data_IF_419312719020
#
_entry.id   IF_419312719020
#
_cell.length_a   1.000
_cell.length_b   1.000
_cell.length_c   1.000
_cell.angle_alpha   90.00
_cell.angle_beta   90.00
_cell.angle_gamma   90.00
#
_symmetry.space_group_name_H-M   'P 1'
#
loop_
_entity.id
_entity.type
_entity.pdbx_description
1 polymer ?
#
# COMPACT_ATOMS: atom_id res chain seq x y z
N UNK A 1 29.04 0.17 -29.34
CA UNK A 1 27.30 -0.07 -29.30
C UNK A 1 26.80 1.07 -28.46
N UNK A 2 25.48 1.07 -28.81
CA UNK A 2 24.62 2.03 -28.03
C UNK A 2 24.43 1.18 -27.33
N UNK A 3 24.27 2.30 -25.83
CA UNK A 3 24.35 1.21 -24.60
C UNK A 3 23.19 1.20 -24.29
N UNK A 4 22.17 1.15 -24.73
CA UNK A 4 20.76 0.62 -24.46
C UNK A 4 20.14 -0.13 -25.41
N UNK A 5 20.88 -0.48 -26.61
CA UNK A 5 20.46 -2.06 -27.27
C UNK A 5 20.83 -2.87 -26.73
N UNK A 6 21.91 -3.23 -25.41
CA UNK A 6 22.30 -4.41 -25.46
C UNK A 6 21.59 -3.98 -23.62
N UNK A 7 21.07 -3.25 -23.18
CA UNK A 7 20.36 -3.37 -22.05
C UNK A 7 18.88 -3.11 -22.31
N UNK A 8 18.53 -3.00 -23.51
CA UNK A 8 17.17 -3.75 -24.02
C UNK A 8 16.99 -4.90 -24.50
N UNK A 9 18.25 -5.44 -25.33
CA UNK A 9 18.09 -6.98 -25.48
C UNK A 9 18.48 -8.24 -24.14
N UNK A 10 19.04 -6.98 -22.81
CA UNK A 10 18.91 -8.24 -21.78
C UNK A 10 17.54 -8.49 -21.10
N UNK A 11 16.81 -7.04 -21.36
CA UNK A 11 15.46 -7.04 -20.62
C UNK A 11 14.50 -8.32 -21.77
N UNK A 12 14.40 -7.91 -23.23
CA UNK A 12 13.70 -8.58 -23.81
C UNK A 12 14.30 -10.20 -23.83
N UNK A 13 15.23 -11.00 -23.80
CA UNK A 13 15.69 -12.21 -23.44
C UNK A 13 15.08 -12.68 -21.84
N UNK A 14 14.45 -11.79 -21.02
CA UNK A 14 14.03 -11.99 -19.65
C UNK A 14 12.62 -12.32 -20.41
N UNK A 15 11.93 -11.23 -20.98
CA UNK A 15 10.66 -11.41 -21.23
C UNK A 15 10.15 -12.50 -22.44
N UNK A 16 11.62 -13.20 -23.18
CA UNK A 16 10.84 -14.04 -23.88
C UNK A 16 10.78 -15.79 -23.16
N UNK A 17 11.36 -15.44 -21.99
CA UNK A 17 11.36 -16.11 -20.78
C UNK A 17 9.95 -16.55 -19.92
N UNK A 18 9.15 -15.54 -20.12
CA UNK A 18 8.09 -15.17 -19.88
C UNK A 18 8.17 -14.94 -18.12
N UNK A 19 9.45 -13.83 -17.85
CA UNK A 19 9.58 -13.59 -16.80
C UNK A 19 8.61 -12.04 -16.39
N UNK A 20 8.31 -12.32 -14.95
CA UNK A 20 7.97 -11.21 -14.64
C UNK A 20 8.94 -9.80 -14.48
N UNK A 21 8.84 -9.20 -15.16
CA UNK A 21 9.82 -8.14 -14.91
C UNK A 21 9.43 -6.72 -14.22
N UNK A 22 10.09 -6.18 -13.32
CA UNK A 22 9.72 -4.45 -12.82
C UNK A 22 10.98 -3.73 -12.57
N UNK A 23 10.71 -2.26 -12.53
CA UNK A 23 11.81 -2.12 -12.79
C UNK A 23 11.89 -1.27 -11.14
N UNK A 24 13.32 -1.09 -10.47
CA UNK A 24 13.86 -0.94 -9.32
C UNK A 24 14.20 0.44 -8.63
N UNK A 25 13.88 0.92 -7.93
CA UNK A 25 14.17 2.09 -7.27
C UNK A 25 14.04 3.18 -7.80
N UNK A 26 13.74 3.72 -8.50
CA UNK A 26 13.31 5.35 -9.33
C UNK A 26 14.05 6.27 -8.99
N UNK A 27 15.11 6.76 -9.06
CA UNK A 27 15.33 8.01 -8.07
C UNK A 27 16.13 7.57 -7.49
N UNK A 28 16.88 6.43 -7.40
CA UNK A 28 18.06 6.23 -6.42
C UNK A 28 18.94 6.70 -6.49
N UNK A 29 19.43 6.94 -7.40
CA UNK A 29 20.59 8.34 -7.89
C UNK A 29 19.84 9.59 -8.17
N UNK A 30 19.62 10.62 -7.80
CA UNK A 30 19.33 11.82 -7.91
C UNK A 30 20.14 12.60 -8.52
N UNK A 31 21.56 12.44 -8.78
CA UNK A 31 22.92 13.55 -9.14
C UNK A 31 22.69 12.36 -10.92
N UNK A 32 22.05 11.77 -10.96
CA UNK A 32 21.98 11.45 -12.43
C UNK A 32 20.68 11.97 -13.11
N UNK A 33 21.12 12.73 -13.84
CA UNK A 33 19.65 13.13 -14.91
C UNK A 33 18.54 12.39 -15.51
N UNK A 34 17.82 12.47 -15.30
CA UNK A 34 16.25 11.07 -15.75
C UNK A 34 16.23 10.05 -14.30
N UNK A 35 17.00 9.87 -13.64
CA UNK A 35 16.91 8.63 -13.18
C UNK A 35 16.22 8.90 -12.06
N UNK A 36 14.63 9.89 -11.81
CA UNK A 36 13.40 9.52 -11.55
C UNK A 36 12.59 10.30 -12.39
N UNK A 37 12.94 10.27 -13.79
CA UNK A 37 11.86 10.35 -14.59
C UNK A 37 11.52 9.11 -15.74
N UNK A 38 10.48 9.42 -16.17
CA UNK A 38 9.62 8.56 -17.29
C UNK A 38 10.33 8.57 -18.57
N UNK A 39 11.55 7.97 -18.77
CA UNK A 39 12.84 7.90 -20.04
C UNK A 39 11.94 6.81 -21.32
N UNK A 40 12.30 7.54 -22.59
CA UNK A 40 12.04 7.10 -23.68
C UNK A 40 12.70 5.48 -23.65
N UNK A 41 13.31 4.84 -23.09
CA UNK A 41 13.83 3.38 -22.64
C UNK A 41 12.87 2.68 -21.91
N UNK A 42 12.06 3.47 -20.61
CA UNK A 42 11.10 2.66 -19.95
C UNK A 42 9.86 2.75 -20.87
N UNK A 43 9.75 3.85 -21.40
CA UNK A 43 8.41 3.65 -22.16
C UNK A 43 8.39 2.45 -23.53
N UNK A 44 9.45 2.53 -24.00
CA UNK A 44 9.77 0.69 -25.22
C UNK A 44 9.46 0.41 -24.62
N UNK A 45 10.48 0.11 -23.58
CA UNK A 45 9.72 -1.48 -22.36
C UNK A 45 8.56 -1.65 -22.15
N UNK A 46 7.69 -0.53 -21.93
CA UNK A 46 6.27 -0.59 -21.49
C UNK A 46 5.10 -0.90 -22.52
N UNK A 47 5.25 -0.02 -23.40
CA UNK A 47 4.73 -0.29 -24.94
C UNK A 47 5.33 -1.85 -25.66
N UNK A 48 5.88 -2.63 -25.53
CA UNK A 48 6.90 -3.98 -25.89
C UNK A 48 6.08 -5.11 -24.80
N UNK A 49 5.55 -4.40 -24.01
CA UNK A 49 4.83 -5.68 -22.42
C UNK A 49 6.41 -5.71 -21.82
N UNK A 50 7.28 -5.36 -22.07
CA UNK A 50 8.65 -5.87 -21.30
C UNK A 50 8.58 -5.47 -19.67
N UNK A 51 7.77 -4.61 -18.74
CA UNK A 51 7.51 -4.16 -17.78
C UNK A 51 6.43 -4.41 -17.32
N UNK A 52 6.15 -4.85 -16.36
CA UNK A 52 4.47 -5.71 -15.35
C UNK A 52 4.84 -4.82 -14.52
N UNK A 53 5.78 -4.24 -13.79
CA UNK A 53 6.07 -3.33 -11.80
C UNK A 53 6.53 -2.21 -11.94
N UNK A 54 6.53 -1.86 -11.41
CA UNK A 54 7.34 -0.47 -9.95
C UNK A 54 7.69 -1.08 -9.18
N UNK A 55 9.00 -0.92 -8.40
CA UNK A 55 9.20 -0.79 -6.76
C UNK A 55 8.78 0.99 -6.38
N UNK A 56 7.73 1.14 -5.90
CA UNK A 56 7.22 1.84 -5.08
C UNK A 56 7.97 2.27 -3.93
N UNK A 57 8.34 1.76 -3.91
CA UNK A 57 9.12 1.54 -2.03
C UNK A 57 10.07 0.83 -1.81
N UNK A 58 11.57 0.94 -1.99
CA UNK A 58 12.68 0.60 -1.41
C UNK A 58 13.17 0.63 -0.50
N UNK A 59 13.67 -0.78 0.70
CA UNK A 59 14.34 -0.35 2.17
C UNK A 59 13.34 0.96 2.64
N UNK A 60 13.81 2.19 2.82
CA UNK A 60 12.96 3.02 3.38
C UNK A 60 12.75 4.03 2.73
N UNK A 61 13.37 4.28 1.60
CA UNK A 61 12.26 5.23 0.48
C UNK A 61 11.47 5.08 -0.15
N UNK A 62 10.73 5.59 -0.03
CA UNK A 62 9.26 5.96 -1.27
C UNK A 62 9.52 6.32 -2.36
N UNK A 63 8.99 6.26 -3.39
CA UNK A 63 9.39 6.54 -4.87
C UNK A 63 7.65 7.04 -5.08
N UNK A 64 7.09 8.60 -4.53
CA UNK A 64 5.95 8.73 -4.59
C UNK A 64 5.26 9.06 -6.46
N UNK A 65 6.54 9.03 -7.03
CA UNK A 65 6.15 9.02 -8.57
C UNK A 65 6.05 7.72 -9.44
N UNK A 66 6.59 6.91 -8.85
CA UNK A 66 6.63 5.68 -9.52
C UNK A 66 4.93 4.94 -8.86
N UNK A 67 4.19 4.96 -8.10
CA UNK A 67 3.11 4.90 -7.37
C UNK A 67 2.15 5.64 -8.45
N UNK A 68 2.53 6.51 -8.75
CA UNK A 68 1.21 7.24 -9.75
C UNK A 68 1.55 7.02 -10.80
N UNK A 69 2.97 6.37 -11.25
CA UNK A 69 2.82 5.75 -12.70
C UNK A 69 2.57 4.50 -12.29
N UNK A 70 2.57 3.35 -11.81
CA UNK A 70 2.11 2.08 -11.63
C UNK A 70 0.56 2.25 -11.81
N UNK A 71 -0.44 3.25 -10.82
CA UNK A 71 -1.21 3.85 -11.42
C UNK A 71 -1.96 4.24 -12.94
N UNK A 72 -1.55 5.22 -13.46
CA UNK A 72 -1.82 5.41 -14.82
C UNK A 72 -1.96 4.65 -15.47
N UNK A 73 -0.36 3.82 -15.55
CA UNK A 73 -0.09 2.78 -16.61
C UNK A 73 -0.37 1.29 -16.63
N UNK A 74 -1.08 1.11 -15.38
CA UNK A 74 -1.90 0.05 -15.03
C UNK A 74 -0.72 -1.14 -14.68
N UNK A 75 0.58 -0.65 -13.60
CA UNK A 75 1.59 -1.42 -13.70
C UNK A 75 1.30 -2.20 -11.99
N UNK A 76 2.18 -3.28 -11.75
CA UNK A 76 2.42 -4.04 -10.36
C UNK A 76 2.87 -3.22 -9.14
N UNK A 77 2.15 -2.77 -8.23
CA UNK A 77 2.79 -2.16 -7.47
C UNK A 77 4.07 -2.85 -6.50
N UNK A 78 5.27 -2.60 -6.48
CA UNK A 78 6.39 -3.26 -5.68
C UNK A 78 7.10 -2.39 -4.69
N UNK A 79 7.06 -3.41 -3.31
CA UNK A 79 8.20 -3.21 -2.35
C UNK A 79 9.03 -4.18 -1.99
N UNK A 80 10.18 -4.02 -1.82
CA UNK A 80 11.39 -4.51 -1.42
C UNK A 80 12.09 -4.40 -0.34
N UNK A 81 13.17 -4.66 -0.21
CA UNK A 81 14.50 -4.29 0.97
C UNK A 81 15.49 -3.80 -0.09
N UNK A 82 15.93 -4.42 -1.28
CA UNK A 82 16.95 -4.52 -1.28
C UNK A 82 18.32 -4.43 -0.48
N UNK A 83 18.41 -5.69 0.22
CA UNK A 83 18.90 -5.71 1.53
C UNK A 83 20.40 -5.94 1.26
N UNK A 84 21.35 -5.01 1.45
CA UNK A 84 23.00 -5.62 0.69
C UNK A 84 23.84 -6.56 2.33
N UNK A 85 23.27 -5.76 3.51
CA UNK A 85 23.69 -6.56 5.05
C UNK A 85 23.19 -7.35 5.28
N UNK A 86 23.29 -7.60 6.69
CA UNK A 86 21.92 -8.42 7.77
C UNK A 86 21.24 -7.38 8.15
N UNK A 87 19.49 -8.09 7.84
CA UNK A 87 18.08 -7.29 7.76
C UNK A 87 18.38 -6.38 9.44
N UNK A 88 18.80 -7.58 10.69
CA UNK A 88 19.17 -6.49 11.90
C UNK A 88 19.81 -5.27 11.66
N UNK A 89 20.74 -4.90 11.10
CA UNK A 89 21.86 -3.87 10.52
C UNK A 89 21.12 -2.76 9.50
N UNK A 90 20.22 -3.00 9.09
CA UNK A 90 19.20 -2.59 7.87
C UNK A 90 18.39 -1.92 8.56
N UNK A 91 17.47 -2.34 9.48
CA UNK A 91 15.85 -1.90 10.37
C UNK A 91 16.09 -1.81 11.62
N UNK A 92 15.43 -0.69 12.15
CA UNK A 92 15.81 -0.56 13.40
C UNK A 92 14.88 -1.53 14.26
N UNK A 93 15.07 -2.82 14.92
CA UNK A 93 14.37 -3.66 15.58
C UNK A 93 14.02 -3.82 16.78
N UNK A 94 14.54 -2.20 17.15
CA UNK A 94 13.88 -1.63 18.87
C UNK A 94 12.53 -0.92 19.01
N UNK A 95 11.76 -0.93 17.30
CA UNK A 95 11.06 -0.55 17.15
C UNK A 95 10.13 -1.09 16.98
N UNK A 96 8.76 -1.73 17.38
CA UNK A 96 8.10 -3.29 17.43
C UNK A 96 7.30 -2.85 15.79
N UNK A 97 6.64 -1.28 15.07
CA UNK A 97 6.42 -1.25 14.06
C UNK A 97 7.18 -1.03 12.17
N UNK A 98 8.84 -0.97 12.57
CA UNK A 98 9.87 -0.84 11.80
C UNK A 98 9.91 -2.57 11.51
N UNK A 99 9.79 -2.87 10.61
CA UNK A 99 9.98 -4.32 9.63
C UNK A 99 10.77 -3.80 8.30
N UNK A 100 11.33 -5.47 7.74
CA UNK A 100 11.52 -5.19 6.18
C UNK A 100 10.63 -4.83 5.22
N UNK A 101 11.02 -3.93 4.21
CA UNK A 101 10.14 -3.67 3.54
C UNK A 101 9.67 -5.10 2.59
N UNK A 102 8.57 -5.10 2.18
CA UNK A 102 7.88 -6.19 1.24
C UNK A 102 6.82 -5.91 0.50
N UNK A 103 6.22 -7.26 -0.40
CA UNK A 103 4.91 -7.07 -1.30
C UNK A 103 4.33 -7.64 -0.41
N UNK A 104 3.00 -7.30 -0.22
CA UNK A 104 2.03 -8.33 -0.23
C UNK A 104 1.20 -8.84 -1.28
N UNK A 105 1.63 -10.14 -1.45
CA UNK A 105 1.14 -10.21 -2.95
C UNK A 105 -0.42 -11.23 -2.67
N UNK A 106 -1.45 -10.61 -2.89
CA UNK A 106 -2.92 -10.97 -2.15
C UNK A 106 -3.25 -12.15 -3.49
N UNK A 107 -3.15 -13.48 -3.10
CA UNK A 107 -3.45 -14.94 -3.47
C UNK A 107 -4.36 -15.43 -3.10
N UNK A 108 -5.38 -16.15 -4.12
CA UNK A 108 -5.75 -17.18 -3.70
C UNK A 108 -5.06 -18.62 -2.77
N UNK A 109 -4.23 -18.97 -3.20
CA UNK A 109 -3.49 -20.45 -2.68
C UNK A 109 -1.91 -20.17 -2.52
N UNK A 110 -1.23 -20.56 -1.62
CA UNK A 110 -0.16 -20.66 -1.45
C UNK A 110 0.82 -21.21 -2.39
N UNK A 111 1.00 -20.55 -3.45
CA UNK A 111 1.21 -21.74 -4.33
C UNK A 111 1.93 -20.70 -5.50
N UNK A 112 3.60 -20.87 -6.02
CA UNK A 112 4.06 -20.09 -6.88
C UNK A 112 3.57 -19.38 -8.16
N UNK A 113 2.68 -20.33 -8.56
CA UNK A 113 1.47 -20.42 -9.81
C UNK A 113 0.13 -19.15 -9.42
N UNK A 114 -0.18 -19.24 -8.26
CA UNK A 114 -1.17 -18.40 -7.73
C UNK A 114 -0.21 -16.98 -7.62
N UNK A 115 0.96 -17.00 -6.92
CA UNK A 115 1.47 -16.01 -7.03
C UNK A 115 1.78 -15.10 -8.15
N UNK A 116 2.06 -16.05 -8.81
CA UNK A 116 2.41 -15.29 -10.44
C UNK A 116 1.51 -14.77 -10.77
N UNK A 117 0.24 -15.66 -10.99
CA UNK A 117 -1.03 -14.82 -11.49
C UNK A 117 -1.56 -13.55 -10.68
N UNK A 118 -1.34 -13.63 -9.10
CA UNK A 118 -1.83 -12.07 -8.70
C UNK A 118 -0.91 -10.99 -8.77
N UNK A 119 0.14 -11.19 -9.07
CA UNK A 119 0.98 -10.19 -9.74
C UNK A 119 1.04 -9.58 -10.80
N UNK A 120 0.62 -11.17 -12.26
CA UNK A 120 0.12 -10.32 -13.53
C UNK A 120 -0.98 -9.89 -13.48
N UNK A 121 -1.96 -9.77 -12.83
CA UNK A 121 -3.36 -9.31 -11.95
C UNK A 121 -3.00 -8.47 -11.10
N UNK A 122 -1.97 -7.34 -11.11
CA UNK A 122 -1.45 -6.61 -10.03
C UNK A 122 -1.97 -6.44 -8.90
N UNK A 123 -2.63 -7.52 -8.14
CA UNK A 123 -2.93 -8.15 -6.67
C UNK A 123 -1.83 -7.60 -5.80
N UNK A 124 -1.76 -6.41 -5.50
CA UNK A 124 -0.22 -6.42 -4.52
C UNK A 124 -0.31 -5.18 -3.83
N UNK A 125 -0.26 -4.87 -2.48
CA UNK A 125 0.15 -4.19 -1.62
C UNK A 125 1.88 -3.80 -0.76
N UNK A 126 2.57 -2.74 -1.76
CA UNK A 126 3.65 -2.41 -0.68
C UNK A 126 3.71 -2.12 0.85
N UNK A 127 4.39 -2.86 1.21
CA UNK A 127 4.01 -2.49 2.92
C UNK A 127 5.66 -2.07 3.86
N UNK A 128 5.61 -1.44 4.66
CA UNK A 128 6.90 -0.34 4.54
C UNK A 128 6.47 0.16 6.04
N UNK A 129 6.82 -0.75 7.14
CA UNK A 129 6.54 -0.05 8.35
C UNK A 129 5.09 0.16 8.56
N UNK A 130 4.75 1.38 8.74
CA UNK A 130 3.88 1.55 9.17
C UNK A 130 2.58 1.55 7.83
N UNK A 131 3.37 1.83 6.61
CA UNK A 131 2.89 2.41 5.58
C UNK A 131 2.46 1.10 4.55
N UNK A 132 1.52 1.04 3.73
CA UNK A 132 0.49 0.86 2.55
C UNK A 132 0.73 1.55 1.46
N UNK A 133 1.12 0.96 0.45
CA UNK A 133 1.24 1.35 -0.95
C UNK A 133 0.60 0.47 -1.90
N UNK A 134 -0.43 1.32 -2.72
CA UNK A 134 -0.85 0.14 -3.61
C UNK A 134 -2.21 0.71 -4.92
N UNK A 135 -2.75 0.15 -5.68
CA UNK A 135 -4.28 0.60 -6.07
C UNK A 135 -5.21 0.92 -4.97
N UNK A 136 -5.97 1.54 -5.46
CA UNK A 136 -7.11 2.03 -4.28
C UNK A 136 -8.40 0.53 -3.64
N UNK A 137 -8.15 -0.16 -5.07
CA UNK A 137 -8.85 -1.53 -4.91
C UNK A 137 -8.34 -2.39 -3.74
N UNK A 138 -7.02 -2.51 -4.21
CA UNK A 138 -6.24 -3.80 -3.18
C UNK A 138 -6.10 -2.88 -1.75
N UNK A 139 -5.35 -1.74 -1.50
CA UNK A 139 -5.66 -1.08 -0.01
C UNK A 139 -6.47 -1.19 0.35
N UNK A 140 -7.75 -1.03 -0.04
CA UNK A 140 -8.86 -1.43 0.17
C UNK A 140 -9.32 -2.51 0.94
N UNK A 141 -9.60 -3.67 -0.09
CA UNK A 141 -9.69 -4.67 -0.15
C UNK A 141 -9.14 -5.78 1.54
N UNK A 142 -7.75 -4.73 1.47
CA UNK A 142 -6.53 -4.96 2.85
C UNK A 142 -7.47 -4.47 4.36
N UNK A 143 -7.46 -3.11 4.15
CA UNK A 143 -8.07 -2.43 5.07
C UNK A 143 -8.98 -3.20 5.79
N UNK A 144 -10.34 -3.41 4.81
CA UNK A 144 -11.57 -4.07 5.22
C UNK A 144 -11.63 -5.30 5.74
N UNK A 145 -10.14 -6.22 5.42
CA UNK A 145 -9.92 -7.39 5.65
C UNK A 145 -9.89 -7.33 7.08
N UNK A 146 -8.76 -6.35 7.82
CA UNK A 146 -7.96 -5.88 8.77
C UNK A 146 -8.63 -5.38 9.70
N UNK A 147 -9.87 -4.66 9.28
CA UNK A 147 -10.99 -3.62 10.30
C UNK A 147 -11.83 -3.90 10.20
N UNK A 148 -12.58 -4.01 11.53
CA UNK A 148 -13.79 -4.69 11.98
C UNK A 148 -14.51 -3.84 13.17
N UNK A 149 -16.06 -3.13 12.76
CA UNK A 149 -16.92 -2.43 13.68
C UNK A 149 -17.93 -3.30 14.08
N UNK A 150 -18.04 -3.54 15.49
CA UNK A 150 -18.97 -4.49 16.44
C UNK A 150 -20.07 -3.30 16.54
N UNK A 151 -21.50 -4.10 16.71
CA UNK A 151 -22.62 -3.34 17.31
C UNK A 151 -22.79 -2.65 18.55
N UNK A 152 -23.48 -1.28 18.47
CA UNK A 152 -23.48 -0.46 19.55
C UNK A 152 -23.34 -1.57 21.18
N UNK A 153 -22.77 -1.34 21.88
CA UNK A 153 -23.13 -2.43 23.46
C UNK A 153 -23.65 -1.26 24.07
N UNK A 154 -23.51 -0.04 23.97
CA UNK A 154 -24.32 1.48 25.18
C UNK A 154 -24.61 2.02 24.29
N UNK A 155 -25.99 2.92 24.86
CA UNK A 155 -25.97 4.49 23.79
C UNK A 155 -26.91 5.35 25.00
N UNK A 156 -26.70 6.60 24.73
CA UNK A 156 -27.32 7.48 25.77
C UNK A 156 -27.79 8.69 24.96
N UNK A 157 -28.13 8.81 25.03
CA UNK A 157 -29.82 9.95 24.91
C UNK A 157 -29.38 11.85 25.36
N UNK A 158 -28.49 12.51 24.81
CA UNK A 158 -28.77 13.98 25.83
C UNK A 158 -29.87 14.77 25.56
N UNK A 159 -30.26 15.43 26.47
CA UNK A 159 -31.31 16.42 26.69
C UNK A 159 -32.05 17.45 25.40
N UNK A 160 -31.01 16.97 24.57
CA UNK A 160 -31.43 17.89 23.04
C UNK A 160 -32.13 16.09 22.24
N UNK A 161 -31.98 15.67 22.38
CA UNK A 161 -32.59 14.40 21.70
C UNK A 161 -31.80 13.44 21.35
N UNK A 162 -30.59 14.15 20.87
CA UNK A 162 -28.96 13.44 20.39
C UNK A 162 -28.77 11.98 21.24
N UNK A 163 -28.73 10.98 19.82
CA UNK A 163 -28.23 9.73 20.51
C UNK A 163 -27.06 9.35 20.43
N UNK A 164 -25.83 9.53 21.32
CA UNK A 164 -24.39 8.26 21.04
C UNK A 164 -24.28 7.12 21.08
N UNK A 165 -23.88 6.58 20.43
CA UNK A 165 -23.69 4.79 20.59
C UNK A 165 -22.18 4.60 20.90
N UNK A 166 -22.04 3.36 21.41
CA UNK A 166 -20.42 3.45 21.62
C UNK A 166 -19.89 2.13 20.72
N UNK A 167 -19.38 2.64 20.08
CA UNK A 167 -18.93 0.67 19.57
C UNK A 167 -17.25 0.03 19.43
N UNK A 168 -17.28 -0.71 19.37
CA UNK A 168 -15.92 -1.07 19.52
C UNK A 168 -15.48 -1.45 18.17
N UNK A 169 -14.39 -0.75 17.75
CA UNK A 169 -13.75 -1.18 16.88
C UNK A 169 -12.15 -1.86 17.05
N UNK A 170 -12.10 -2.95 15.87
CA UNK A 170 -10.61 -4.03 16.21
C UNK A 170 -10.03 -3.64 14.45
N UNK A 171 -8.83 -4.30 15.41
CA UNK A 171 -7.53 -4.48 14.19
C UNK A 171 -7.10 -5.69 14.47
N UNK A 172 -7.72 -7.03 13.78
CA UNK A 172 -7.09 -8.15 13.44
C UNK A 172 -5.90 -8.68 12.71
N UNK A 173 -5.31 -7.69 12.63
CA UNK A 173 -3.85 -7.94 11.66
C UNK A 173 -2.50 -7.36 12.40
N UNK A 174 -1.82 -7.27 12.18
CA UNK A 174 -0.35 -6.82 12.19
C UNK A 174 0.04 -5.35 11.44
N UNK A 175 -0.86 -4.94 10.82
CA UNK A 175 -0.84 -3.97 10.15
C UNK A 175 -1.14 -2.70 11.19
N UNK A 176 -0.28 -1.36 10.95
CA UNK A 176 -1.04 -0.26 11.74
C UNK A 176 -1.84 1.08 11.06
N UNK A 177 -3.08 1.17 11.80
CA UNK A 177 -3.98 2.27 10.78
C UNK A 177 -3.81 3.69 11.59
N UNK A 178 -3.84 4.47 11.51
CA UNK A 178 -4.70 5.34 11.43
C UNK A 178 -5.19 6.54 10.30
N UNK A 179 -6.77 6.80 11.00
CA UNK A 179 -7.46 7.33 10.49
C UNK A 179 -7.72 8.84 10.73
N UNK A 180 -8.22 9.55 10.03
CA UNK A 180 -8.63 11.09 9.83
C UNK A 180 -10.14 11.10 9.57
N UNK A 181 -10.98 11.41 10.37
CA UNK A 181 -11.89 12.09 9.70
C UNK A 181 -12.15 13.46 9.21
N UNK A 182 -13.01 13.09 7.92
CA UNK A 182 -13.24 14.19 6.17
C UNK A 182 -14.54 14.09 6.98
N UNK A 183 -15.66 13.46 6.62
CA UNK A 183 -16.91 13.45 7.03
C UNK A 183 -18.05 13.06 8.08
N UNK A 184 -18.85 13.39 8.29
CA UNK A 184 -20.22 13.03 9.56
C UNK A 184 -19.65 13.30 10.94
N UNK A 185 -20.51 12.24 11.19
CA UNK A 185 -20.08 12.00 13.02
C UNK A 185 -19.41 10.64 13.70
N UNK A 186 -18.26 11.08 14.55
CA UNK A 186 -17.45 10.33 15.00
C UNK A 186 -16.17 11.01 15.77
N UNK A 187 -15.20 10.39 16.43
CA UNK A 187 -13.54 10.48 16.25
C UNK A 187 -13.18 11.73 15.29
N UNK A 188 -12.15 12.21 15.58
CA UNK A 188 -11.48 13.22 14.67
C UNK A 188 -10.36 12.46 14.54
N UNK A 189 -9.97 11.06 15.00
CA UNK A 189 -8.92 10.59 15.00
C UNK A 189 -8.92 9.30 15.47
N UNK A 190 -8.71 8.14 14.81
CA UNK A 190 -8.79 6.79 15.02
C UNK A 190 -7.40 6.44 15.06
N UNK A 191 -6.73 5.49 15.63
CA UNK A 191 -5.02 4.91 15.70
C UNK A 191 -5.93 3.30 16.27
N UNK A 192 -5.06 2.38 15.67
CA UNK A 192 -5.71 1.22 15.63
C UNK A 192 -4.22 0.36 15.32
N UNK A 193 -3.57 0.45 16.34
CA UNK A 193 -2.45 -0.18 16.68
C UNK A 193 -2.64 -2.13 16.21
N UNK A 194 -1.68 -3.08 15.91
CA UNK A 194 -1.35 -4.69 15.47
C UNK A 194 -2.28 -5.05 16.43
N UNK A 195 -3.31 -5.85 16.13
CA UNK A 195 -3.95 -6.90 17.15
C UNK A 195 -4.73 -6.11 18.28
N UNK A 196 -5.34 -4.85 17.71
CA UNK A 196 -5.90 -4.07 18.59
C UNK A 196 -7.50 -3.81 18.63
N UNK A 197 -7.86 -3.26 20.10
CA UNK A 197 -9.49 -2.41 19.83
C UNK A 197 -9.44 -1.74 20.73
N UNK A 198 -10.79 -0.70 20.16
CA UNK A 198 -10.89 0.58 21.06
C UNK A 198 -12.00 0.56 20.64
N UNK A 199 -12.68 1.69 21.93
CA UNK A 199 -14.53 1.87 22.00
C UNK A 199 -14.37 3.09 21.21
N UNK A 200 -15.14 3.51 20.53
CA UNK A 200 -15.54 4.80 19.76
C UNK A 200 -16.56 4.79 20.15
N UNK A 201 -17.06 6.79 20.40
CA UNK A 201 -18.25 7.11 20.54
C UNK A 201 -18.81 8.04 19.54
N UNK A 202 -19.86 7.11 18.48
CA UNK A 202 -20.21 8.14 17.63
C UNK A 202 -21.73 7.78 17.14
N UNK A 203 -22.47 8.70 16.69
CA UNK A 203 -23.75 8.84 16.25
C UNK A 203 -23.96 8.01 15.20
N UNK A 204 -24.96 6.81 14.96
CA UNK A 204 -25.51 5.95 14.16
C UNK A 204 -25.06 6.53 12.54
N UNK A 205 -24.25 5.53 11.38
CA UNK A 205 -24.01 6.59 10.23
C UNK A 205 -23.16 5.85 9.30
N UNK A 206 -22.18 6.91 8.60
CA UNK A 206 -20.87 6.13 7.90
C UNK A 206 -20.39 7.27 7.75
N UNK A 207 -19.45 7.90 9.08
CA UNK A 207 -18.62 9.05 8.94
C UNK A 207 -17.33 8.07 7.93
N UNK A 208 -16.31 9.00 7.02
CA UNK A 208 -16.13 9.30 6.37
C UNK A 208 -14.22 9.65 6.98
N UNK A 209 -13.24 8.52 7.04
CA UNK A 209 -11.88 8.39 7.07
C UNK A 209 -11.20 8.55 6.25
N UNK A 210 -10.15 9.47 5.91
CA UNK A 210 -8.64 9.41 5.31
C UNK A 210 -7.78 8.47 6.12
N UNK A 211 -7.35 7.28 5.32
CA UNK A 211 -6.28 6.22 6.33
C UNK A 211 -4.83 7.14 6.15
N UNK A 212 -4.89 7.57 6.54
CA UNK A 212 -3.47 8.73 6.50
C UNK A 212 -1.96 7.48 6.34
N UNK A 213 -1.88 6.59 7.09
CA UNK A 213 -0.89 5.81 6.76
C UNK A 213 -1.17 4.84 5.28
N UNK A 214 -1.99 5.38 4.75
CA UNK A 214 -1.81 4.49 3.38
C UNK A 214 -1.89 5.61 2.00
N UNK A 215 -0.81 5.19 0.85
CA UNK A 215 -1.38 5.87 -0.41
C UNK A 215 -1.04 4.91 -1.56
N UNK A 216 -2.65 5.79 -2.11
CA UNK A 216 -3.12 4.88 -3.32
C UNK A 216 -3.00 5.75 -4.42
N UNK A 217 -2.70 7.25 -4.38
CA UNK A 217 -2.13 8.10 -5.33
C UNK A 217 -0.65 8.44 -4.33
N UNK A 218 0.41 9.43 -5.06
CA UNK A 218 1.26 9.81 -4.51
C UNK A 218 0.75 11.21 -2.93
N UNK A 219 -0.23 11.52 -3.33
CA UNK A 219 -1.06 12.74 -2.72
C UNK A 219 -2.07 12.25 -2.47
N UNK A 220 -2.90 11.01 -2.26
CA UNK A 220 -3.64 10.78 -2.06
C UNK A 220 -4.12 9.53 -0.90
N UNK A 221 -4.66 9.57 0.25
CA UNK A 221 -4.72 8.70 1.41
C UNK A 221 -6.07 7.68 0.67
N UNK A 222 -5.79 6.28 1.38
CA UNK A 222 -7.31 5.95 1.07
C UNK A 222 -8.37 6.30 2.02
N UNK A 223 -9.76 7.02 1.32
CA UNK A 223 -10.92 7.50 1.76
C UNK A 223 -11.81 6.23 2.42
N UNK A 224 -12.04 5.46 3.38
CA UNK A 224 -13.33 4.43 4.05
C UNK A 224 -14.34 5.20 4.36
N UNK A 225 -15.51 4.61 4.33
CA UNK A 225 -16.62 4.79 4.80
C UNK A 225 -16.84 3.47 6.56
N UNK A 226 -17.01 4.17 7.48
CA UNK A 226 -17.17 3.63 9.10
C UNK A 226 -18.63 2.98 9.26
N UNK A 227 -18.93 2.03 8.51
CA UNK A 227 -20.56 1.63 8.89
C UNK A 227 -20.48 1.43 10.76
N UNK A 228 -21.09 2.39 11.22
CA UNK A 228 -21.70 2.61 12.42
C UNK A 228 -23.08 1.98 12.65
N UNK A 229 -23.56 0.54 12.80
CA UNK A 229 -24.42 0.09 12.92
C UNK A 229 -25.76 0.82 13.62
#
# INVERSE_FOLDING_TARGET
>A
MNTNETDREAVMKAEAQNAFIFWNHPGWQPGIAGSYEWLPFIEDLYKNKALDGIEVVNGTGFHMKALDWCIDKNLTVMGSTDVHNLISLSYDNSRDYVHRTMTLVLVRDNTPESVREALDARRTVAWASKYLMGKEENVRSLFNACVEVLPSHHSETNREGKTIKYYQIRNNSDLYFEMERTAGNGPGRIVLYPQSSQVIAAESGQPVYSVVTTYVRSDKHLSVNLLLP
#
